data_IF_436852610225
#
_entry.id   IF_436852610225
#
_cell.length_a   1.000
_cell.length_b   1.000
_cell.length_c   1.000
_cell.angle_alpha   90.00
_cell.angle_beta   90.00
_cell.angle_gamma   90.00
#
_symmetry.space_group_name_H-M   'P 1'
#
loop_
_entity.id
_entity.type
_entity.pdbx_description
1 polymer ?
#
# COMPACT_ATOMS: atom_id res chain seq x y z
N UNK A 1 16.08 9.38 -14.83
CA UNK A 1 14.94 8.96 -14.17
C UNK A 1 14.96 10.52 -13.20
N UNK A 2 14.41 11.01 -13.44
CA UNK A 2 14.27 12.82 -11.64
C UNK A 2 14.74 11.87 -10.31
N UNK A 3 14.92 13.10 -10.16
CA UNK A 3 15.23 12.63 -8.78
C UNK A 3 13.85 12.74 -7.38
N UNK A 4 12.78 12.76 -8.33
CA UNK A 4 11.30 13.08 -7.57
C UNK A 4 10.58 12.62 -8.54
N UNK A 5 9.38 11.59 -8.18
CA UNK A 5 8.37 11.76 -9.38
C UNK A 5 7.13 10.86 -8.55
N UNK A 6 5.99 11.42 -9.32
CA UNK A 6 4.45 10.43 -8.36
C UNK A 6 4.03 9.45 -9.57
N UNK A 7 4.04 8.19 -8.66
CA UNK A 7 3.01 7.23 -9.60
C UNK A 7 1.98 7.04 -9.32
N UNK A 8 0.69 7.80 -10.02
CA UNK A 8 -0.49 7.18 -10.11
C UNK A 8 -1.40 6.39 -10.60
N UNK A 9 -2.24 5.12 -9.65
CA UNK A 9 -3.00 4.00 -10.06
C UNK A 9 -3.89 4.09 -9.77
N UNK A 10 -5.34 4.58 -10.24
CA UNK A 10 -6.30 4.97 -9.90
C UNK A 10 -6.16 5.94 -8.65
N UNK A 11 -7.20 5.83 -7.32
CA UNK A 11 -6.68 6.24 -5.96
C UNK A 11 -5.27 6.04 -5.35
N UNK A 12 -4.27 5.18 -5.59
CA UNK A 12 -3.17 4.75 -5.19
C UNK A 12 -2.30 6.27 -5.52
N UNK A 13 -1.30 6.61 -4.66
CA UNK A 13 -0.31 7.35 -4.82
C UNK A 13 0.78 7.06 -4.27
N UNK A 14 1.71 7.07 -5.11
CA UNK A 14 3.34 6.76 -4.63
C UNK A 14 3.96 7.59 -5.07
N UNK A 15 4.61 8.62 -3.74
CA UNK A 15 5.58 9.73 -3.53
C UNK A 15 7.06 9.23 -3.87
N UNK A 16 7.87 9.34 -4.94
CA UNK A 16 9.03 8.34 -4.85
C UNK A 16 10.28 9.38 -5.02
N UNK A 17 11.31 9.12 -4.25
CA UNK A 17 12.49 9.63 -4.20
C UNK A 17 13.91 8.58 -5.12
N UNK A 18 14.32 9.07 -5.66
CA UNK A 18 15.83 8.30 -6.07
C UNK A 18 17.10 9.12 -5.79
N UNK A 19 17.09 8.27 -4.91
CA UNK A 19 19.34 8.71 -4.34
C UNK A 19 20.08 8.03 -5.17
N UNK A 20 20.87 8.28 -6.07
CA UNK A 20 21.85 7.53 -6.85
C UNK A 20 21.10 6.30 -7.55
N UNK A 21 20.95 4.76 -6.95
CA UNK A 21 20.32 3.87 -7.72
C UNK A 21 19.51 3.36 -6.76
N UNK A 22 19.21 3.85 -5.43
CA UNK A 22 18.19 3.28 -4.91
C UNK A 22 16.63 4.51 -4.93
N UNK A 23 15.61 4.01 -4.79
CA UNK A 23 14.21 4.76 -4.95
C UNK A 23 13.47 3.63 -3.63
N UNK A 24 12.56 4.84 -3.45
CA UNK A 24 11.92 4.87 -2.01
C UNK A 24 10.56 5.18 -2.37
N UNK A 25 9.66 5.22 -2.61
CA UNK A 25 8.21 5.14 -2.03
C UNK A 25 7.06 5.08 -1.06
N UNK A 26 6.54 6.38 -0.50
CA UNK A 26 5.74 6.39 0.43
C UNK A 26 4.28 6.18 -0.57
N UNK A 27 3.65 5.25 0.00
CA UNK A 27 2.13 4.94 -0.66
C UNK A 27 0.80 5.71 0.50
N UNK A 28 0.36 6.69 -0.35
CA UNK A 28 -0.94 6.87 -0.05
C UNK A 28 -2.45 6.89 -0.70
N UNK A 29 -3.56 6.92 -0.38
CA UNK A 29 -4.79 6.61 -0.95
C UNK A 29 -5.15 8.38 -0.97
N UNK A 30 -5.73 8.94 -2.48
CA UNK A 30 -6.23 10.13 -2.64
C UNK A 30 -7.65 10.20 -2.01
N UNK A 31 -8.73 8.79 -2.39
CA UNK A 31 -9.20 8.65 -1.81
C UNK A 31 -9.57 7.85 -0.70
N UNK A 32 -9.54 8.22 0.60
CA UNK A 32 -9.59 7.00 1.73
C UNK A 32 -10.65 5.87 1.86
N UNK A 33 -11.89 6.46 1.58
CA UNK A 33 -13.15 5.56 1.70
C UNK A 33 -13.33 4.38 0.94
N UNK A 34 -13.18 3.86 1.06
CA UNK A 34 -14.14 2.83 2.41
C UNK A 34 -12.94 2.50 3.73
N UNK A 35 -11.86 2.68 2.65
CA UNK A 35 -10.73 2.39 3.92
C UNK A 35 -10.23 3.80 5.06
N UNK A 36 -10.30 3.16 6.30
CA UNK A 36 -10.29 4.30 6.97
C UNK A 36 -9.00 4.97 7.29
N UNK A 37 -7.69 3.84 7.46
CA UNK A 37 -6.26 3.96 7.09
C UNK A 37 -5.33 3.37 6.07
N UNK A 38 -4.79 4.49 5.70
CA UNK A 38 -3.73 3.34 4.39
C UNK A 38 -1.93 4.06 4.50
N UNK A 39 -1.24 2.84 4.65
CA UNK A 39 0.27 3.21 4.15
C UNK A 39 0.62 1.98 3.26
N UNK A 40 1.72 2.64 2.44
CA UNK A 40 2.31 1.86 1.65
C UNK A 40 3.72 2.60 1.29
N UNK A 41 4.52 1.46 1.45
CA UNK A 41 5.66 1.85 1.14
C UNK A 41 6.54 0.83 -0.21
N UNK A 42 7.23 1.10 -1.06
CA UNK A 42 8.44 0.56 -2.12
C UNK A 42 9.28 0.65 -1.83
N UNK A 43 10.58 -0.01 -1.76
CA UNK A 43 12.11 0.47 -1.68
C UNK A 43 12.64 -0.94 -2.71
N UNK A 44 13.20 -0.40 -3.77
CA UNK A 44 14.16 -0.76 -4.82
C UNK A 44 15.28 -0.15 -5.28
N UNK A 45 15.58 -0.53 -6.38
CA UNK A 45 16.48 -0.31 -6.83
C UNK A 45 16.40 -0.01 -8.47
N UNK A 46 16.74 1.30 -9.02
CA UNK A 46 16.85 1.81 -10.29
C UNK A 46 17.93 1.04 -11.04
N UNK A 47 17.55 0.77 -12.63
CA UNK A 47 18.34 -0.10 -13.53
C UNK A 47 18.12 0.28 -15.10
N UNK A 48 18.50 0.99 -15.50
CA UNK A 48 17.96 1.50 -16.90
C UNK A 48 16.55 2.15 -16.43
N UNK A 49 15.75 2.09 -16.99
CA UNK A 49 14.08 2.04 -16.87
C UNK A 49 13.48 1.43 -16.16
N UNK A 50 13.81 0.11 -15.39
CA UNK A 50 12.92 -0.59 -14.62
C UNK A 50 13.73 -0.17 -12.82
N UNK A 51 12.36 -0.07 -12.19
CA UNK A 51 13.16 -0.15 -10.86
C UNK A 51 12.27 -1.92 -10.03
N UNK A 52 13.45 -2.52 -9.60
CA UNK A 52 12.90 -3.77 -8.87
C UNK A 52 12.72 -3.30 -7.27
N UNK A 53 11.63 -4.18 -6.72
CA UNK A 53 12.18 -4.04 -5.15
C UNK A 53 10.47 -4.71 -4.25
N UNK A 54 10.81 -4.30 -3.24
CA UNK A 54 9.90 -4.99 -2.40
C UNK A 54 8.83 -3.85 -1.76
N UNK A 55 7.54 -4.01 -1.84
CA UNK A 55 6.64 -3.20 -1.63
C UNK A 55 6.09 -4.12 -0.13
N UNK A 56 5.40 -2.75 0.33
CA UNK A 56 4.47 -3.21 1.65
C UNK A 56 3.50 -2.59 2.42
N UNK A 57 1.95 -2.60 2.65
CA UNK A 57 1.48 -1.73 2.72
C UNK A 57 0.11 -2.51 3.83
N UNK A 58 -0.44 -1.48 4.58
CA UNK A 58 -1.42 -1.60 5.83
C UNK A 58 -2.57 -1.05 5.59
N UNK A 59 -3.71 -1.68 5.43
CA UNK A 59 -4.81 -0.73 5.40
C UNK A 59 -5.34 -1.06 6.16
N UNK A 60 -6.63 -0.24 7.04
CA UNK A 60 -7.50 -0.42 7.93
C UNK A 60 -9.41 -0.54 6.79
N UNK A 61 -10.06 -0.95 7.19
CA UNK A 61 -11.21 -1.20 6.17
C UNK A 61 -12.36 -1.21 7.60
N UNK A 62 -13.58 -0.61 7.84
CA UNK A 62 -14.70 -1.12 8.82
C UNK A 62 -15.20 -2.51 7.76
N UNK A 63 -15.63 -3.51 8.46
CA UNK A 63 -16.54 -4.56 7.94
C UNK A 63 -17.30 -4.57 7.52
N UNK A 64 -17.67 -4.66 6.22
CA UNK A 64 -18.86 -4.63 5.21
C UNK A 64 -20.23 -5.12 5.68
N UNK A 65 -19.96 -6.52 6.54
CA UNK A 65 -20.81 -7.12 6.76
C UNK A 65 -20.99 -7.01 8.27
N UNK A 66 -20.30 -5.98 8.95
CA UNK A 66 -20.34 -5.92 10.63
C UNK A 66 -19.13 -4.79 10.82
N UNK A 67 -20.40 -3.15 10.56
CA UNK A 67 -19.95 -2.35 10.89
C UNK A 67 -18.71 -1.72 12.05
N UNK A 68 -19.32 -2.58 13.07
CA UNK A 68 -18.87 -2.41 14.21
C UNK A 68 -17.21 -3.40 14.83
N UNK A 69 -17.33 -3.77 13.57
CA UNK A 69 -15.58 -4.59 13.48
C UNK A 69 -14.55 -3.71 12.36
N UNK A 70 -13.16 -3.45 12.49
CA UNK A 70 -12.18 -3.47 12.24
C UNK A 70 -11.73 -4.46 11.28
N UNK A 71 -11.29 -4.33 9.62
CA UNK A 71 -10.96 -5.21 9.07
C UNK A 71 -9.49 -4.79 8.96
N UNK A 72 -8.08 -5.34 9.21
CA UNK A 72 -7.02 -4.68 8.76
C UNK A 72 -6.30 -6.07 7.69
N UNK A 73 -5.63 -5.48 6.68
CA UNK A 73 -5.48 -5.69 5.48
C UNK A 73 -3.47 -5.50 5.32
N UNK A 74 -2.82 -6.74 5.65
CA UNK A 74 -1.19 -6.54 5.33
C UNK A 74 -0.58 -7.58 3.72
N UNK A 75 -0.14 -6.14 3.51
CA UNK A 75 0.18 -6.89 1.89
C UNK A 75 1.72 -6.73 2.02
N UNK A 76 2.49 -7.72 1.33
CA UNK A 76 3.77 -7.43 1.31
C UNK A 76 4.49 -8.12 0.42
N UNK A 77 5.31 -7.85 -0.71
CA UNK A 77 6.02 -8.45 -1.83
C UNK A 77 6.98 -8.10 -2.86
N UNK A 78 7.68 -8.40 -3.65
CA UNK A 78 8.55 -8.04 -4.45
C UNK A 78 7.50 -7.31 -5.34
N UNK A 79 8.15 -6.17 -6.02
CA UNK A 79 7.51 -5.45 -7.24
C UNK A 79 8.33 -5.13 -8.36
N UNK A 80 8.18 -5.07 -9.49
CA UNK A 80 8.62 -3.92 -10.67
C UNK A 80 7.94 -3.16 -11.27
N UNK A 81 8.54 -1.83 -11.06
CA UNK A 81 8.01 -0.68 -12.54
C UNK A 81 8.97 -1.22 -13.61
N UNK A 82 8.15 -0.96 -14.40
CA UNK A 82 8.63 -0.18 -15.72
C UNK A 82 8.65 0.11 -16.54
N UNK A 83 8.96 1.49 -16.78
CA UNK A 83 9.17 3.05 -17.15
C UNK A 83 9.11 2.81 -18.75
N UNK A 84 8.45 3.64 -19.78
CA UNK A 84 8.07 3.42 -21.15
C UNK A 84 9.02 4.95 -21.39
N UNK A 85 9.39 4.99 -22.83
CA UNK A 85 9.40 6.71 -23.20
C UNK A 85 8.49 7.21 -23.56
N UNK A 86 7.42 6.57 -23.52
CA UNK A 86 6.38 7.41 -23.84
C UNK A 86 5.34 8.01 -23.03
N UNK A 87 5.92 7.81 -21.80
CA UNK A 87 5.38 8.64 -20.20
C UNK A 87 4.76 7.24 -19.39
N UNK A 88 4.60 6.51 -20.11
CA UNK A 88 3.58 4.92 -19.34
C UNK A 88 4.39 4.07 -18.86
N UNK A 89 3.66 3.65 -17.76
CA UNK A 89 4.39 2.84 -16.67
C UNK A 89 3.86 1.14 -16.81
N UNK A 90 4.42 0.26 -16.30
CA UNK A 90 3.45 -0.90 -16.19
C UNK A 90 4.31 -1.34 -14.93
N UNK A 91 3.42 -1.75 -13.95
CA UNK A 91 3.56 -2.06 -12.75
C UNK A 91 3.45 -3.61 -12.60
N UNK A 92 4.41 -4.76 -11.84
CA UNK A 92 4.66 -5.60 -11.23
C UNK A 92 4.74 -6.28 -10.67
N UNK A 93 3.90 -6.99 -9.56
CA UNK A 93 3.47 -7.80 -8.32
C UNK A 93 4.11 -9.36 -8.51
N UNK A 94 4.74 -9.31 -7.64
CA UNK A 94 5.89 -11.26 -8.05
C UNK A 94 4.99 -11.22 -6.90
N UNK A 95 5.31 -13.15 -6.50
CA UNK A 95 4.54 -13.62 -5.52
C UNK A 95 4.35 -12.88 -4.02
N UNK A 96 3.14 -12.36 -3.49
CA UNK A 96 3.26 -11.72 -2.27
C UNK A 96 2.45 -12.48 -1.25
N UNK A 97 2.63 -12.01 -0.10
CA UNK A 97 1.74 -12.50 1.20
C UNK A 97 0.60 -11.46 1.47
N UNK A 98 -0.20 -12.05 1.53
CA UNK A 98 -1.48 -11.00 2.02
C UNK A 98 -1.72 -11.76 3.42
N UNK A 99 -1.88 -10.75 4.69
CA UNK A 99 -2.81 -10.93 5.69
C UNK A 99 -3.92 -10.20 6.06
N UNK A 100 -4.90 -11.03 6.49
CA UNK A 100 -6.39 -10.31 7.09
C UNK A 100 -6.42 -10.91 8.10
N UNK A 101 -7.05 -9.89 9.06
CA UNK A 101 -7.55 -9.85 10.28
C UNK A 101 -8.49 -9.27 10.06
N UNK A 102 -9.73 -9.75 11.53
CA UNK A 102 -10.67 -8.86 11.45
C UNK A 102 -10.69 -8.76 12.81
N UNK A 103 -11.05 -7.53 13.65
CA UNK A 103 -10.78 -7.48 14.83
C UNK A 103 -12.67 -6.64 15.42
N UNK A 104 -13.73 -7.42 15.84
CA UNK A 104 -14.52 -7.23 16.50
C UNK A 104 -14.47 -6.52 17.70
N UNK A 105 -14.58 -5.50 17.94
CA UNK A 105 -15.08 -4.73 19.58
C UNK A 105 -16.37 -5.65 20.58
N UNK A 106 -15.31 -6.73 21.29
CA UNK A 106 -16.13 -7.39 22.04
C UNK A 106 -17.59 -6.61 23.02
N UNK A 107 -18.59 -6.37 22.37
CA UNK A 107 -19.69 -5.33 23.20
C UNK A 107 -19.80 -6.42 24.27
N UNK A 108 -18.95 -6.92 25.05
CA UNK A 108 -19.20 -8.03 26.07
C UNK A 108 -17.95 -7.92 27.56
N UNK A 109 -17.63 -6.72 27.79
CA UNK A 109 -17.34 -6.22 28.77
C UNK A 109 -17.98 -5.04 29.93
N UNK A 110 -19.13 -4.93 29.35
CA UNK A 110 -20.12 -4.28 30.69
C UNK A 110 -21.50 -4.73 30.83
N UNK A 111 -21.11 -5.84 31.42
CA UNK A 111 -22.51 -6.81 32.23
C UNK A 111 -22.01 -6.96 33.47
N UNK A 112 -21.38 -6.55 34.57
CA UNK A 112 -21.65 -7.01 35.59
C UNK A 112 -20.85 -6.19 37.29
N UNK A 113 -21.34 -5.09 37.31
CA UNK A 113 -21.44 -4.57 38.95
C UNK A 113 -22.12 -3.11 38.73
N UNK A 114 -23.94 -3.70 38.44
CA UNK A 114 -24.55 -2.81 39.54
C UNK A 114 -26.31 -3.16 39.28
#
# INVERSE_FOLDING_TARGET
>A
MPEHFEIQYGDLVSDCHVRASSVTCNETLKNLKPTETYTGTMTGKLSGMTVTGYARSYATNPDPQSPECTGTAEMSGPISYIFRPDGTLSARWGPYQRVFTNSCLTRSCDRLDR
#
